data_IF_452154411308
#
_entry.id   IF_452154411308
#
_cell.length_a   1.000
_cell.length_b   1.000
_cell.length_c   1.000
_cell.angle_alpha   90.00
_cell.angle_beta   90.00
_cell.angle_gamma   90.00
#
_symmetry.space_group_name_H-M   'P 1'
#
loop_
_entity.id
_entity.type
_entity.pdbx_description
1 polymer ?
#
# COMPACT_ATOMS: atom_id res chain seq x y z
N UNK A 1 -20.45 -32.91 -65.75
CA UNK A 1 -20.16 -32.19 -66.15
C UNK A 1 -21.09 -30.75 -66.01
N UNK A 2 -20.35 -29.75 -65.61
CA UNK A 2 -21.01 -28.28 -66.06
C UNK A 2 -19.99 -27.31 -65.64
N UNK A 3 -18.80 -26.91 -66.54
CA UNK A 3 -18.02 -25.61 -66.58
C UNK A 3 -18.88 -24.24 -67.00
N UNK A 4 -18.84 -23.57 -66.30
CA UNK A 4 -19.95 -22.43 -66.57
C UNK A 4 -18.84 -21.19 -66.07
N UNK A 5 -18.47 -20.78 -67.53
CA UNK A 5 -16.63 -19.96 -67.72
C UNK A 5 -17.37 -18.50 -67.32
N UNK A 6 -17.08 -17.38 -66.49
CA UNK A 6 -15.90 -16.07 -66.17
C UNK A 6 -16.88 -15.01 -66.72
N UNK A 7 -16.70 -13.81 -65.76
CA UNK A 7 -16.42 -12.43 -66.20
C UNK A 7 -15.91 -12.10 -65.32
N UNK A 8 -14.07 -11.66 -65.36
CA UNK A 8 -13.10 -10.89 -64.85
C UNK A 8 -13.65 -9.60 -65.10
N UNK A 9 -13.30 -8.76 -63.84
CA UNK A 9 -13.14 -7.48 -63.93
C UNK A 9 -11.93 -7.17 -62.58
N UNK A 10 -11.08 -6.82 -63.19
CA UNK A 10 -10.06 -6.38 -62.25
C UNK A 10 -9.58 -4.95 -61.68
N UNK A 11 -9.68 -4.45 -60.81
CA UNK A 11 -9.18 -2.97 -60.50
C UNK A 11 -7.85 -3.40 -59.30
N UNK A 12 -7.10 -3.30 -60.27
CA UNK A 12 -5.56 -3.40 -59.61
C UNK A 12 -4.98 -2.53 -58.99
N UNK A 13 -4.28 -3.53 -57.92
CA UNK A 13 -3.48 -2.74 -57.34
C UNK A 13 -2.82 -1.35 -56.22
N UNK A 14 -2.81 -1.06 -55.20
CA UNK A 14 -1.88 -1.09 -54.47
C UNK A 14 -1.48 -1.89 -53.00
N UNK A 15 -0.39 -2.56 -53.20
CA UNK A 15 0.02 -2.89 -51.37
C UNK A 15 0.36 -1.19 -50.19
N UNK A 16 -0.35 -1.64 -49.06
CA UNK A 16 0.88 -1.18 -48.23
C UNK A 16 1.38 -2.41 -47.25
N UNK A 17 2.08 -2.70 -47.63
CA UNK A 17 2.64 -4.11 -46.44
C UNK A 17 2.70 -3.63 -45.24
N UNK A 18 2.15 -3.86 -44.10
CA UNK A 18 2.28 -4.66 -42.74
C UNK A 18 3.19 -3.51 -41.68
N UNK A 19 3.34 -3.66 -40.50
CA UNK A 19 2.78 -4.89 -39.98
C UNK A 19 2.05 -4.52 -38.16
N UNK A 20 1.39 -5.74 -37.98
CA UNK A 20 1.78 -6.02 -36.14
C UNK A 20 1.97 -5.17 -35.58
N UNK A 21 1.23 -4.68 -34.43
CA UNK A 21 1.05 -3.72 -32.75
C UNK A 21 0.33 -4.82 -32.47
N UNK A 22 1.64 -5.64 -31.91
CA UNK A 22 1.45 -6.15 -30.21
C UNK A 22 0.77 -5.27 -29.16
N UNK A 23 -0.19 -6.29 -29.10
CA UNK A 23 -1.03 -5.25 -27.65
C UNK A 23 -0.44 -5.09 -26.76
N UNK A 24 0.89 -4.51 -26.20
CA UNK A 24 1.24 -4.07 -24.86
C UNK A 24 0.81 -4.06 -24.18
N UNK A 25 0.23 -4.50 -22.56
CA UNK A 25 -0.37 -4.29 -21.72
C UNK A 25 -0.31 -2.77 -20.93
N UNK A 26 -1.31 -2.57 -20.78
CA UNK A 26 -1.54 -1.08 -20.75
C UNK A 26 -1.23 -2.02 -19.16
N UNK A 27 -0.16 -1.94 -18.46
CA UNK A 27 0.41 -2.39 -17.03
C UNK A 27 1.46 -1.34 -16.48
N UNK A 28 1.80 -1.20 -17.16
CA UNK A 28 2.91 -0.09 -16.28
C UNK A 28 2.77 1.90 -16.06
N UNK A 29 1.37 1.67 -15.04
CA UNK A 29 1.17 2.42 -14.26
C UNK A 29 1.93 2.09 -13.06
N UNK A 30 3.27 2.04 -12.83
CA UNK A 30 3.93 2.14 -11.67
C UNK A 30 3.43 3.70 -10.91
N UNK A 31 2.59 2.83 -9.68
CA UNK A 31 2.38 3.56 -8.88
C UNK A 31 3.03 3.60 -8.09
N UNK A 32 4.04 4.91 -8.20
CA UNK A 32 5.01 5.05 -7.50
C UNK A 32 4.67 5.31 -6.35
N UNK A 33 5.31 4.41 -5.07
CA UNK A 33 4.62 4.53 -3.98
C UNK A 33 5.48 6.06 -3.09
N UNK A 34 4.72 6.53 -2.68
CA UNK A 34 5.27 7.98 -1.93
C UNK A 34 5.20 7.60 -0.62
N UNK A 35 6.76 7.50 0.31
CA UNK A 35 6.91 7.59 1.42
C UNK A 35 6.30 8.78 2.24
N UNK A 36 5.79 9.64 1.87
CA UNK A 36 5.42 10.76 2.72
C UNK A 36 3.74 10.81 3.03
N UNK A 37 3.05 9.96 1.73
CA UNK A 37 1.85 9.55 2.25
C UNK A 37 1.16 9.20 3.16
N UNK A 38 2.60 7.99 3.85
CA UNK A 38 1.99 7.09 4.53
C UNK A 38 1.55 7.38 6.00
N UNK A 39 -0.04 6.67 6.38
CA UNK A 39 -0.44 6.72 7.22
C UNK A 39 0.10 6.23 9.05
N UNK A 40 0.69 7.06 9.74
CA UNK A 40 1.38 6.68 10.53
C UNK A 40 0.60 5.64 11.65
N UNK A 41 -0.10 6.60 11.98
CA UNK A 41 -1.31 6.35 13.26
C UNK A 41 -1.11 4.44 12.99
N UNK A 42 -1.31 3.68 14.23
CA UNK A 42 -1.18 2.32 14.09
C UNK A 42 -2.43 1.72 14.40
N UNK A 43 -3.12 2.77 15.11
CA UNK A 43 -4.64 2.15 14.65
C UNK A 43 -5.71 2.23 13.32
N UNK A 44 -4.99 2.79 12.28
CA UNK A 44 -5.85 3.23 11.04
C UNK A 44 -4.52 2.48 9.74
N UNK A 45 -3.49 2.14 10.23
CA UNK A 45 -2.48 2.20 9.05
C UNK A 45 -2.84 0.65 8.29
N UNK A 46 -2.66 0.07 7.10
CA UNK A 46 -2.43 -1.13 6.39
C UNK A 46 -1.19 -1.78 7.09
N UNK A 47 -1.73 -2.62 7.13
CA UNK A 47 -0.59 -4.33 7.17
C UNK A 47 0.21 -3.76 5.83
N UNK A 48 1.80 -4.64 6.21
CA UNK A 48 2.72 -4.37 5.48
C UNK A 48 2.06 -5.65 3.86
N UNK A 49 1.96 -6.25 5.15
CA UNK A 49 1.73 -7.35 3.80
C UNK A 49 0.11 -7.40 2.58
N UNK A 50 -0.37 -6.46 3.15
CA UNK A 50 -1.66 -5.75 2.58
C UNK A 50 -1.17 -5.00 0.78
N UNK A 51 0.09 -4.37 1.02
CA UNK A 51 0.94 -3.63 0.34
C UNK A 51 1.13 -4.68 -0.87
N UNK A 52 1.24 -4.39 -2.48
CA UNK A 52 1.98 -5.15 -3.55
C UNK A 52 3.51 -5.77 -3.09
N UNK A 53 3.42 -6.74 -3.74
CA UNK A 53 5.04 -7.60 -3.06
C UNK A 53 6.03 -6.65 -3.74
N UNK A 54 6.44 -5.99 -4.80
CA UNK A 54 6.87 -4.48 -5.01
C UNK A 54 7.36 -3.36 -4.11
N UNK A 55 6.15 -3.34 -3.76
CA UNK A 55 6.43 -1.94 -2.56
C UNK A 55 7.10 -2.09 -1.17
N UNK A 56 6.66 -3.33 -0.68
CA UNK A 56 6.59 -3.77 0.62
C UNK A 56 7.81 -3.42 1.59
N UNK A 57 8.63 -3.42 0.98
CA UNK A 57 10.66 -3.02 1.38
C UNK A 57 10.39 -1.87 1.78
N UNK A 58 10.09 -1.03 0.23
CA UNK A 58 9.60 0.76 0.00
C UNK A 58 9.18 1.05 1.44
N UNK A 59 7.78 0.07 1.65
CA UNK A 59 6.92 0.32 2.37
C UNK A 59 7.45 0.74 4.44
N UNK A 60 8.44 -0.82 4.23
CA UNK A 60 8.87 -0.95 5.79
C UNK A 60 10.08 0.46 6.18
N UNK A 61 10.76 0.79 5.22
CA UNK A 61 11.72 1.31 5.16
C UNK A 61 11.24 2.79 5.53
N UNK A 62 10.11 3.35 4.66
CA UNK A 62 9.46 4.68 5.35
C UNK A 62 8.87 4.65 6.51
N UNK A 63 8.31 3.26 7.31
CA UNK A 63 7.83 3.76 8.64
C UNK A 63 9.33 3.61 9.29
N UNK A 64 10.33 2.85 9.46
CA UNK A 64 11.80 2.64 9.63
C UNK A 64 12.21 4.22 9.90
N UNK A 65 12.25 4.91 8.56
CA UNK A 65 12.90 6.01 8.84
C UNK A 65 12.30 7.05 9.45
N UNK A 66 10.77 6.62 9.16
CA UNK A 66 9.59 7.69 10.54
C UNK A 66 10.02 7.24 11.89
N UNK A 67 10.27 6.14 12.12
CA UNK A 67 10.21 5.92 13.37
C UNK A 67 8.74 5.31 14.05
N UNK A 68 9.05 5.01 15.26
CA UNK A 68 7.36 4.43 15.91
C UNK A 68 6.52 5.66 16.22
N UNK A 69 5.06 5.36 16.45
CA UNK A 69 4.13 6.86 16.37
C UNK A 69 4.51 7.05 18.10
N UNK A 70 4.51 8.13 18.79
CA UNK A 70 4.62 8.75 20.34
C UNK A 70 4.51 9.35 20.37
N UNK A 71 2.89 10.30 20.21
CA UNK A 71 2.40 11.09 20.63
C UNK A 71 2.50 11.89 21.91
N UNK A 72 2.92 13.09 22.04
CA UNK A 72 3.20 13.64 23.26
C UNK A 72 1.84 14.20 23.31
N UNK A 73 1.21 13.89 24.09
CA UNK A 73 -0.42 14.67 24.66
C UNK A 73 -0.28 14.63 26.56
N UNK A 74 -1.02 15.66 26.45
CA UNK A 74 -1.13 16.06 28.21
C UNK A 74 -1.75 14.89 28.97
N UNK A 75 -2.66 13.89 28.78
CA UNK A 75 -3.34 13.12 29.25
C UNK A 75 -3.85 12.07 28.39
N UNK A 76 -3.67 10.91 28.60
CA UNK A 76 -4.12 9.59 28.06
C UNK A 76 -5.62 9.60 28.05
N UNK A 77 -6.45 8.99 27.75
CA UNK A 77 -7.75 8.68 28.12
C UNK A 77 -7.95 7.68 28.91
N UNK A 78 -8.70 7.29 29.95
CA UNK A 78 -8.71 6.46 31.21
C UNK A 78 -10.07 5.79 30.96
N UNK A 79 -9.87 4.48 30.80
CA UNK A 79 -10.72 3.74 31.02
C UNK A 79 -10.93 2.67 32.37
N UNK A 80 -12.39 2.62 32.90
CA UNK A 80 -12.36 1.02 34.10
C UNK A 80 -11.99 -0.27 34.34
N UNK A 81 -11.37 -0.18 34.76
CA UNK A 81 -10.74 -1.72 35.05
C UNK A 81 -10.98 -1.92 36.32
N UNK A 82 -12.55 -2.55 36.49
CA UNK A 82 -12.82 -3.02 37.86
C UNK A 82 -13.02 -2.15 38.80
N UNK A 83 -12.20 -2.26 40.06
CA UNK A 83 -12.28 -0.58 40.87
C UNK A 83 -11.43 0.71 40.63
N UNK A 84 -10.96 0.34 39.74
CA UNK A 84 -9.90 1.29 39.28
C UNK A 84 -9.53 1.92 37.92
N UNK A 85 -9.43 3.01 37.59
CA UNK A 85 -9.32 3.82 35.96
C UNK A 85 -7.65 3.28 36.02
N UNK A 86 -7.57 2.77 34.28
CA UNK A 86 -6.52 2.94 34.21
C UNK A 86 -6.36 3.56 32.76
N UNK A 87 -5.25 4.01 32.56
CA UNK A 87 -5.06 4.92 30.90
C UNK A 87 -3.74 4.31 30.85
N UNK A 88 -3.02 4.69 29.83
CA UNK A 88 -1.95 4.38 28.80
C UNK A 88 -0.59 5.66 29.60
N UNK A 89 0.87 5.10 29.71
CA UNK A 89 1.38 6.37 31.29
C UNK A 89 2.43 6.40 29.62
N UNK A 90 2.68 7.96 29.61
CA UNK A 90 3.80 8.05 29.20
C UNK A 90 4.85 8.16 29.03
N UNK A 91 4.99 8.11 30.47
CA UNK A 91 6.30 7.37 30.76
C UNK A 91 7.08 6.09 30.15
N UNK A 92 6.51 4.92 29.73
CA UNK A 92 6.56 3.93 29.23
C UNK A 92 7.60 4.16 27.68
N UNK A 93 6.81 5.63 26.83
CA UNK A 93 8.17 5.78 26.14
C UNK A 93 9.43 5.82 26.63
N UNK A 94 9.94 5.94 27.83
CA UNK A 94 10.96 6.40 27.70
C UNK A 94 11.99 5.10 28.27
N UNK A 95 11.37 3.61 28.15
CA UNK A 95 11.89 2.93 28.48
C UNK A 95 11.68 1.83 27.09
N UNK A 96 10.35 2.07 26.97
CA UNK A 96 10.24 1.07 25.37
C UNK A 96 10.13 2.14 23.94
N UNK A 97 10.96 2.37 23.32
CA UNK A 97 11.45 3.29 22.01
C UNK A 97 10.45 2.60 20.84
N UNK A 98 10.40 1.53 20.99
CA UNK A 98 9.53 0.79 20.10
C UNK A 98 7.86 0.75 20.49
N UNK A 99 7.32 1.18 21.68
CA UNK A 99 6.23 1.48 21.82
C UNK A 99 5.36 2.26 20.84
N UNK A 100 4.31 1.98 20.71
CA UNK A 100 3.61 2.78 19.92
C UNK A 100 2.69 3.31 20.39
N UNK A 101 1.35 4.67 20.19
CA UNK A 101 -0.09 4.26 20.79
C UNK A 101 -1.08 5.43 19.50
N UNK A 102 -2.14 4.64 19.92
CA UNK A 102 -3.17 5.32 18.80
C UNK A 102 -3.87 5.60 19.42
N UNK A 103 -4.18 7.34 19.04
CA UNK A 103 -5.43 8.45 20.31
C UNK A 103 -6.66 8.02 19.79
N UNK A 104 -6.73 7.68 18.17
CA UNK A 104 -7.74 7.51 18.27
C UNK A 104 -8.52 5.90 18.66
N UNK A 105 -7.72 5.29 18.71
CA UNK A 105 -8.62 3.83 18.54
C UNK A 105 -8.15 3.66 20.71
N UNK A 106 -7.40 4.51 21.43
CA UNK A 106 -7.09 4.59 22.68
C UNK A 106 -6.27 3.18 23.09
N UNK A 107 -5.48 2.74 22.15
CA UNK A 107 -4.73 1.74 22.28
C UNK A 107 -3.25 1.50 21.62
N UNK A 108 -2.13 0.48 22.65
CA UNK A 108 -0.57 0.44 22.43
C UNK A 108 -0.25 -0.35 21.54
N UNK A 109 0.97 0.09 20.73
CA UNK A 109 0.89 -1.18 19.81
C UNK A 109 2.25 -1.61 19.65
N UNK A 110 3.10 -2.65 18.89
CA UNK A 110 4.31 -2.70 19.19
C UNK A 110 4.73 -2.49 17.52
N UNK A 111 5.99 -1.53 17.35
CA UNK A 111 6.23 -1.13 16.30
C UNK A 111 7.27 -2.09 15.52
N UNK A 112 8.02 -3.44 15.78
CA UNK A 112 8.57 -4.18 15.73
C UNK A 112 7.42 -5.17 14.97
N UNK A 113 6.81 -5.47 16.03
CA UNK A 113 5.55 -6.68 15.18
C UNK A 113 5.37 -6.26 14.22
N UNK A 114 4.62 -4.99 14.06
CA UNK A 114 3.73 -4.23 12.49
C UNK A 114 4.53 -4.71 11.32
N UNK A 115 6.22 -4.21 11.90
CA UNK A 115 7.44 -4.67 10.60
C UNK A 115 7.65 -5.66 10.27
N UNK A 116 7.63 -6.52 11.04
CA UNK A 116 7.60 -8.36 10.46
C UNK A 116 6.54 -9.22 10.84
N UNK A 117 5.04 -8.85 10.63
CA UNK A 117 4.18 -9.94 11.10
C UNK A 117 3.79 -10.75 9.57
#
# INVERSE_FOLDING_TARGET
>A
MRRFLVARENIENMNVVQPEAELEPLFNVVNEFNPNEIVRDPGRRKQINEYALDIQDQVRMAYILKGPMQPDLPSFPSTPFGSVKRSFSKSWYKNYTWLEYSEIKDVAYYFYCFLFK
#
